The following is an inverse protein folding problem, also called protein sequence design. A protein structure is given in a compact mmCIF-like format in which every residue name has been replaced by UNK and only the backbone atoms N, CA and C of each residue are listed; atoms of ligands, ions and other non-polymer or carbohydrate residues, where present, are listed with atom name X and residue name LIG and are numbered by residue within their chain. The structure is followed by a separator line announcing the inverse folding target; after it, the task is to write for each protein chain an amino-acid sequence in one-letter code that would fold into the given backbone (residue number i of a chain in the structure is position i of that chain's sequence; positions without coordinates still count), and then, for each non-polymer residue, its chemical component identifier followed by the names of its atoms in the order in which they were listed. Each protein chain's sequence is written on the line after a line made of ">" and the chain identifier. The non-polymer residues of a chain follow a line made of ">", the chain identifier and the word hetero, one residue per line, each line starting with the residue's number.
data_IF_904216546051
#
_entry.id   IF_904216546051
#
_cell.length_a   1.000
_cell.length_b   1.000
_cell.length_c   1.000
_cell.angle_alpha   90.00
_cell.angle_beta   90.00
_cell.angle_gamma   90.00
#
_symmetry.space_group_name_H-M   'P 1'
#
loop_
_entity.id
_entity.type
_entity.pdbx_description
1 polymer ?
#
# COMPACT_ATOMS: atom_id res chain seq x y z
N UNK A 1 13.65 -15.77 -7.29
CA UNK A 1 12.47 -16.10 -6.10
C UNK A 1 11.26 -15.39 -6.15
N UNK A 2 10.29 -15.01 -6.73
CA UNK A 2 9.24 -13.86 -7.16
C UNK A 2 8.36 -14.52 -7.85
N UNK A 3 7.16 -14.79 -6.95
CA UNK A 3 5.69 -15.33 -7.64
C UNK A 3 4.97 -15.97 -6.53
N UNK A 4 5.24 -15.94 -5.27
CA UNK A 4 4.38 -16.90 -4.71
C UNK A 4 2.96 -15.79 -3.78
N UNK A 5 2.90 -14.78 -3.95
CA UNK A 5 2.32 -14.25 -3.59
C UNK A 5 0.48 -13.68 -4.12
N UNK A 6 0.94 -14.01 -5.85
CA UNK A 6 -0.44 -13.92 -6.86
C UNK A 6 -1.27 -15.07 -6.82
N UNK A 7 -0.77 -16.16 -5.85
CA UNK A 7 -1.53 -17.64 -5.68
C UNK A 7 -2.68 -17.74 -4.05
N UNK A 8 -2.62 -16.20 -3.36
CA UNK A 8 -3.19 -16.37 -2.43
C UNK A 8 -4.57 -15.94 -2.26
N UNK A 9 -4.48 -14.80 -3.67
CA UNK A 9 -5.74 -14.06 -3.73
C UNK A 9 -7.18 -15.09 -4.37
N UNK A 10 -6.65 -16.07 -4.55
CA UNK A 10 -7.49 -16.97 -5.98
C UNK A 10 -7.90 -17.84 -5.26
N UNK A 11 -7.94 -19.00 -3.87
CA UNK A 11 -8.09 -19.76 -3.50
C UNK A 11 -8.94 -19.51 -2.45
N UNK A 12 -10.30 -18.74 -2.07
CA UNK A 12 -11.19 -18.94 -1.32
C UNK A 12 -11.54 -20.85 -1.07
N UNK A 13 -11.46 -20.84 -0.73
CA UNK A 13 -12.17 -22.61 -0.13
C UNK A 13 -12.99 -22.03 1.47
N UNK A 14 -14.23 -22.56 0.57
CA UNK A 14 -15.61 -22.01 1.59
C UNK A 14 -15.14 -22.45 3.18
N UNK A 15 -14.71 -23.73 3.19
CA UNK A 15 -14.18 -23.75 4.05
C UNK A 15 -12.67 -23.72 4.97
N UNK A 16 -12.00 -22.87 4.50
CA UNK A 16 -11.15 -22.30 5.03
C UNK A 16 -11.69 -21.06 5.24
N UNK A 17 -12.34 -20.11 6.31
CA UNK A 17 -12.16 -19.31 6.90
C UNK A 17 -11.94 -19.29 8.00
N UNK A 18 -10.09 -18.80 7.37
CA UNK A 18 -9.32 -19.13 8.71
C UNK A 18 -8.17 -18.19 8.22
N UNK A 19 -8.25 -16.87 9.28
CA UNK A 19 -7.15 -15.84 9.19
C UNK A 19 -6.01 -15.94 8.47
N UNK A 20 -5.82 -14.83 7.82
CA UNK A 20 -4.79 -14.18 6.99
C UNK A 20 -4.19 -13.69 8.58
N UNK A 21 -2.65 -14.28 8.49
CA UNK A 21 -2.32 -13.60 9.89
C UNK A 21 -1.90 -12.02 9.88
N UNK A 22 -2.69 -10.92 10.27
CA UNK A 22 -2.23 -9.76 10.67
C UNK A 22 -0.99 -8.77 10.35
N UNK A 23 0.42 -10.33 10.93
CA UNK A 23 1.68 -9.58 10.60
C UNK A 23 2.17 -9.16 8.81
N UNK A 24 1.01 -9.52 7.93
CA UNK A 24 1.43 -8.95 6.98
C UNK A 24 0.93 -7.49 6.26
N UNK A 25 0.83 -6.95 6.80
CA UNK A 25 0.12 -5.75 6.26
C UNK A 25 0.87 -4.97 7.59
N UNK A 26 1.21 -3.49 7.06
CA UNK A 26 1.86 -2.68 7.74
C UNK A 26 0.51 -1.90 8.49
N UNK A 27 0.78 -1.85 9.83
CA UNK A 27 -0.23 -1.14 10.40
C UNK A 27 -0.06 0.65 10.05
N UNK A 28 -0.79 1.96 10.40
CA UNK A 28 -0.71 2.83 10.47
C UNK A 28 0.68 3.58 11.10
N UNK A 29 0.60 2.77 12.65
CA UNK A 29 1.68 2.80 13.26
C UNK A 29 3.29 2.63 13.30
N UNK A 30 3.24 1.59 12.27
CA UNK A 30 4.13 1.15 11.77
C UNK A 30 4.52 1.56 10.28
N UNK A 31 4.04 2.59 9.35
CA UNK A 31 3.97 2.91 8.37
C UNK A 31 4.56 4.39 9.08
N UNK A 32 3.75 5.09 10.20
CA UNK A 32 4.59 6.79 10.59
C UNK A 32 5.47 6.53 10.89
N UNK A 33 6.15 5.55 12.08
CA UNK A 33 7.39 4.96 12.55
C UNK A 33 8.54 5.27 11.64
N UNK A 34 7.96 4.04 10.47
CA UNK A 34 9.22 3.92 9.45
C UNK A 34 9.31 5.02 8.40
N UNK A 35 8.57 6.07 8.41
CA UNK A 35 8.70 7.29 7.78
C UNK A 35 9.56 8.49 8.56
N UNK A 36 9.19 8.72 10.07
CA UNK A 36 9.83 9.17 10.65
C UNK A 36 11.29 8.68 10.88
N UNK A 37 11.53 7.83 10.88
CA UNK A 37 12.58 7.05 11.05
C UNK A 37 13.47 7.27 9.98
N UNK A 38 12.93 6.99 8.91
CA UNK A 38 13.78 6.84 7.12
C UNK A 38 14.15 8.34 7.37
N UNK A 39 13.44 9.25 7.29
CA UNK A 39 13.16 10.92 6.86
C UNK A 39 14.20 12.13 7.80
N UNK A 40 14.36 11.16 9.02
CA UNK A 40 14.99 12.04 10.00
C UNK A 40 16.35 12.17 9.72
N UNK A 41 16.68 13.45 9.77
CA UNK A 41 18.57 13.72 9.67
C UNK A 41 19.41 12.54 10.75
N UNK A 42 20.58 12.04 10.17
CA UNK A 42 21.35 11.36 10.72
C UNK A 42 22.22 11.62 12.37
N UNK A 43 21.82 12.97 12.34
CA UNK A 43 22.69 13.31 14.10
C UNK A 43 20.83 13.28 14.58
N UNK A 44 19.56 13.34 14.18
CA UNK A 44 18.95 13.18 14.54
C UNK A 44 18.68 11.63 14.95
N UNK A 45 18.66 10.67 14.03
CA UNK A 45 18.50 9.08 14.11
C UNK A 45 19.62 8.89 15.15
N UNK A 46 20.99 9.47 15.34
CA UNK A 46 22.22 8.92 16.56
C UNK A 46 21.73 8.94 17.72
N UNK A 47 21.09 9.98 18.06
CA UNK A 47 20.52 10.78 18.78
C UNK A 47 19.07 9.60 19.61
N UNK A 48 18.71 9.29 18.72
CA UNK A 48 17.20 8.98 18.32
C UNK A 48 17.35 7.27 19.00
N UNK A 49 18.67 6.64 18.67
CA UNK A 49 19.25 5.19 19.12
C UNK A 49 19.20 5.24 20.43
N UNK A 50 20.19 6.17 20.43
CA UNK A 50 20.61 6.29 22.11
C UNK A 50 20.15 6.44 23.45
N UNK A 51 18.58 6.99 22.83
CA UNK A 51 17.94 6.90 24.03
C UNK A 51 17.16 5.45 24.44
N UNK A 52 17.38 5.31 25.69
CA UNK A 52 17.20 3.69 26.17
C UNK A 52 15.65 3.70 26.53
N UNK A 53 14.61 3.95 26.23
CA UNK A 53 13.23 4.12 26.43
C UNK A 53 12.63 4.11 25.21
N UNK A 54 11.94 3.54 24.54
CA UNK A 54 11.27 3.27 23.38
C UNK A 54 9.65 3.73 23.10
N UNK A 55 9.59 4.42 24.21
CA UNK A 55 8.17 4.02 25.24
C UNK A 55 7.14 5.42 24.86
N UNK A 56 7.71 6.75 25.70
CA UNK A 56 7.29 8.02 25.90
C UNK A 56 7.84 9.09 24.91
N UNK A 57 8.33 8.59 23.51
CA UNK A 57 8.64 9.97 22.60
C UNK A 57 7.05 10.24 22.39
N UNK A 58 7.05 11.75 22.75
CA UNK A 58 5.63 11.97 22.25
C UNK A 58 5.37 12.29 20.93
N UNK A 59 4.15 10.65 20.87
CA UNK A 59 3.72 10.81 19.58
C UNK A 59 3.27 11.60 18.82
N UNK A 60 4.27 12.19 18.04
CA UNK A 60 3.72 13.18 17.28
C UNK A 60 2.10 12.20 16.11
N UNK A 61 1.10 13.11 16.55
CA UNK A 61 -0.22 12.40 15.92
C UNK A 61 -0.47 12.49 14.92
N UNK A 62 0.73 11.78 13.88
CA UNK A 62 0.56 12.25 12.67
C UNK A 62 -0.18 11.18 11.88
N UNK A 63 -1.37 11.31 12.06
CA UNK A 63 -2.81 9.76 11.69
C UNK A 63 -2.33 9.95 10.37
N UNK A 64 -2.61 9.19 9.44
CA UNK A 64 -2.25 9.09 7.72
C UNK A 64 -4.30 9.09 6.67
N UNK A 65 -4.46 9.50 7.41
CA UNK A 65 -6.44 9.90 6.87
C UNK A 65 -5.67 10.45 5.44
N UNK A 66 -6.89 10.45 4.68
CA UNK A 66 -6.93 11.23 3.82
C UNK A 66 -6.40 12.50 3.87
N UNK A 67 -7.18 13.25 4.61
CA UNK A 67 -6.66 15.04 4.54
C UNK A 67 -6.02 15.15 5.30
N UNK A 68 -4.51 14.24 5.99
CA UNK A 68 -3.82 14.47 6.47
C UNK A 68 -2.66 14.07 6.12
N UNK A 69 -2.61 13.50 4.63
CA UNK A 69 -1.17 12.68 4.27
C UNK A 69 -0.64 14.59 3.18
N UNK A 70 -1.85 15.05 3.01
CA UNK A 70 -1.16 16.47 2.00
C UNK A 70 -0.32 17.29 3.17
N UNK A 71 -1.08 17.15 4.80
CA UNK A 71 -0.06 18.11 5.39
C UNK A 71 1.10 17.53 5.95
N UNK A 72 1.66 16.04 5.47
CA UNK A 72 3.17 15.29 6.14
C UNK A 72 4.49 16.23 5.60
N UNK A 73 5.15 16.12 6.18
CA UNK A 73 6.99 16.24 5.95
C UNK A 73 6.99 16.57 4.62
N UNK A 74 7.24 17.29 3.91
CA UNK A 74 7.71 16.86 1.97
C UNK A 74 8.83 15.56 1.96
N UNK A 75 9.43 15.24 3.02
CA UNK A 75 10.64 14.11 2.65
C UNK A 75 9.64 12.82 2.70
N UNK A 76 8.58 13.39 3.40
CA UNK A 76 7.78 11.96 3.89
C UNK A 76 6.50 11.32 2.96
N UNK A 77 6.28 12.91 1.90
CA UNK A 77 5.38 12.78 0.76
C UNK A 77 6.25 12.04 -0.29
N UNK A 78 7.65 12.91 -0.38
CA UNK A 78 8.23 12.01 -1.07
C UNK A 78 8.87 10.44 -1.33
N UNK A 79 8.71 9.93 0.07
CA UNK A 79 9.53 8.91 -0.01
C UNK A 79 7.97 7.93 -0.08
N UNK A 80 7.07 8.07 0.10
CA UNK A 80 5.26 7.69 0.16
C UNK A 80 4.97 7.45 -1.33
N UNK A 81 5.81 8.89 -1.88
CA UNK A 81 5.11 9.06 -3.34
C UNK A 81 5.57 7.96 -4.15
N UNK A 82 7.10 7.90 -4.01
CA UNK A 82 8.38 7.05 -4.70
C UNK A 82 7.78 5.68 -4.27
N UNK A 83 7.65 5.05 -3.10
CA UNK A 83 7.05 3.97 -2.95
C UNK A 83 5.71 3.47 -3.30
N UNK A 84 4.76 3.94 -3.78
CA UNK A 84 3.50 3.59 -4.44
C UNK A 84 3.99 3.51 -5.96
N UNK A 85 4.81 4.57 -6.63
CA UNK A 85 5.08 4.24 -8.08
C UNK A 85 5.82 2.72 -8.18
N UNK A 86 7.02 2.87 -7.26
CA UNK A 86 7.83 1.09 -6.69
C UNK A 86 6.99 0.24 -7.33
N UNK A 87 5.57 0.36 -6.04
CA UNK A 87 4.35 -0.62 -6.18
C UNK A 87 3.48 -0.56 -7.27
N UNK A 88 3.34 0.23 -8.03
CA UNK A 88 2.68 0.31 -9.34
C UNK A 88 2.93 -0.71 -10.36
N UNK A 89 4.40 -0.47 -10.05
CA UNK A 89 5.19 -1.34 -11.58
C UNK A 89 5.72 -2.26 -11.40
N UNK A 90 4.91 -3.22 -9.99
CA UNK A 90 5.20 -4.60 -9.73
C UNK A 90 3.92 -4.85 -10.65
N UNK A 91 2.67 -4.14 -11.14
CA UNK A 91 1.73 -4.68 -11.80
C UNK A 91 1.82 -4.83 -13.02
N UNK A 92 1.42 -6.57 -13.71
CA UNK A 92 1.45 -6.52 -15.29
C UNK A 92 1.48 -5.44 -16.11
N UNK A 93 0.20 -4.73 -15.64
CA UNK A 93 -0.52 -3.57 -16.61
C UNK A 93 -0.90 -2.79 -16.15
N UNK A 94 -1.33 -1.14 -16.69
CA UNK A 94 -1.28 -0.61 -15.95
C UNK A 94 -2.93 0.17 -15.69
N UNK A 95 -3.64 0.89 -14.72
CA UNK A 95 -5.02 1.11 -14.44
C UNK A 95 -5.82 1.27 -15.41
N UNK A 96 -5.38 2.02 -16.57
CA UNK A 96 -6.05 2.13 -17.29
C UNK A 96 -6.57 1.31 -18.38
N UNK A 97 -5.41 -0.26 -18.50
CA UNK A 97 -5.83 -1.41 -18.90
C UNK A 97 -7.26 -1.78 -18.34
N UNK A 98 -7.02 -2.15 -17.32
CA UNK A 98 -8.10 -2.43 -16.61
C UNK A 98 -9.66 -2.06 -16.87
N UNK A 99 -9.55 -0.23 -16.92
CA UNK A 99 -10.67 0.39 -16.90
C UNK A 99 -11.18 0.18 -18.30
N UNK A 100 -10.33 -0.29 -19.52
CA UNK A 100 -10.67 -0.04 -20.61
C UNK A 100 -11.42 -1.43 -20.67
N UNK A 101 -10.66 -2.77 -19.93
CA UNK A 101 -11.16 -3.86 -20.12
C UNK A 101 -12.91 -4.41 -19.25
N UNK A 102 -13.25 -3.52 -18.09
CA UNK A 102 -13.99 -3.03 -17.82
C UNK A 102 -15.55 -2.59 -18.07
N UNK A 103 -14.72 -1.21 -19.55
CA UNK A 103 -15.49 -0.74 -20.49
C UNK A 103 -16.14 -1.36 -21.57
N UNK A 104 -15.48 -2.50 -21.84
CA UNK A 104 -15.81 -3.59 -23.28
C UNK A 104 -17.00 -4.71 -22.35
N UNK A 105 -18.30 -4.56 -21.92
CA UNK A 105 -18.77 -5.55 -21.61
C UNK A 105 -18.50 -7.00 -22.54
N UNK A 106 -18.30 -6.87 -23.36
CA UNK A 106 -18.57 -8.31 -24.08
C UNK A 106 -17.17 -8.76 -24.14
N UNK A 107 -15.58 -8.41 -23.80
CA UNK A 107 -14.62 -9.28 -23.25
C UNK A 107 -14.38 -9.20 -22.23
N UNK A 108 -15.04 -8.43 -21.43
CA UNK A 108 -15.19 -8.70 -19.55
C UNK A 108 -15.74 -10.31 -19.50
N UNK A 109 -17.27 -10.38 -20.14
CA UNK A 109 -18.47 -11.39 -20.09
C UNK A 109 -17.50 -13.14 -20.63
N UNK A 110 -16.61 -12.74 -21.48
CA UNK A 110 -15.85 -13.66 -21.71
C UNK A 110 -14.68 -14.18 -20.89
N UNK A 111 -14.45 -13.70 -19.76
CA UNK A 111 -13.22 -13.90 -18.85
C UNK A 111 -14.47 -14.30 -17.87
N UNK A 112 -13.42 -15.71 -17.19
CA UNK A 112 -13.77 -16.44 -16.22
C UNK A 112 -14.35 -16.10 -14.83
N UNK A 113 -15.14 -16.05 -14.07
CA UNK A 113 -15.11 -15.91 -12.45
C UNK A 113 -14.07 -15.61 -11.99
N UNK A 114 -13.16 -16.38 -11.96
CA UNK A 114 -11.97 -15.87 -11.16
C UNK A 114 -11.45 -14.95 -12.14
N UNK A 115 -10.79 -15.12 -13.32
CA UNK A 115 -10.56 -13.52 -14.38
C UNK A 115 -10.75 -12.20 -13.35
N UNK A 116 -12.25 -12.53 -14.09
CA UNK A 116 -13.03 -10.96 -13.25
C UNK A 116 -12.82 -10.38 -12.06
N UNK A 117 -12.73 -11.36 -10.97
CA UNK A 117 -12.53 -11.26 -9.37
C UNK A 117 -11.29 -11.11 -9.69
N UNK A 118 -9.70 -11.62 -10.00
CA UNK A 118 -8.88 -10.86 -10.17
C UNK A 118 -8.91 -9.28 -10.76
N UNK A 119 -8.95 -9.25 -11.78
CA UNK A 119 -9.33 -7.80 -12.48
C UNK A 119 -9.39 -6.89 -11.83
N UNK A 120 -10.91 -6.99 -10.80
CA UNK A 120 -11.50 -6.93 -10.22
C UNK A 120 -10.67 -5.81 -8.58
N UNK A 121 -9.71 -7.01 -8.39
CA UNK A 121 -9.19 -6.52 -6.89
C UNK A 121 -8.05 -5.89 -7.42
N UNK A 122 -7.17 -6.15 -8.47
CA UNK A 122 -6.12 -5.59 -9.14
C UNK A 122 -6.22 -4.08 -9.05
N UNK A 123 -7.54 -3.85 -9.92
CA UNK A 123 -8.49 -2.64 -10.16
C UNK A 123 -8.47 -1.36 -9.14
N UNK A 124 -9.11 -2.42 -8.15
CA UNK A 124 -9.56 -1.25 -6.71
C UNK A 124 -8.33 -1.15 -5.60
N UNK A 125 -7.11 -2.36 -6.00
CA UNK A 125 -5.71 -1.97 -5.65
C UNK A 125 -5.26 -0.50 -5.84
N UNK A 126 -5.06 -0.62 -7.38
CA UNK A 126 -4.68 0.32 -8.04
C UNK A 126 -5.48 1.70 -8.39
N UNK A 127 -6.35 1.39 -7.63
CA UNK A 127 -7.27 2.79 -7.39
C UNK A 127 -6.97 3.71 -6.50
N UNK A 128 -6.83 3.05 -5.48
CA UNK A 128 -6.34 3.34 -4.06
C UNK A 128 -4.54 4.07 -3.78
N UNK A 129 -3.84 3.55 -4.93
CA UNK A 129 -2.49 3.48 -4.96
C UNK A 129 -2.24 4.97 -5.75
N UNK A 130 -3.64 5.01 -6.74
CA UNK A 130 -3.10 6.07 -7.42
C UNK A 130 -3.67 7.23 -6.84
N UNK A 131 -5.13 7.29 -6.28
CA UNK A 131 -5.34 8.09 -5.11
C UNK A 131 -4.37 8.86 -4.30
N UNK A 132 -3.31 8.00 -3.80
CA UNK A 132 -2.38 7.95 -2.51
C UNK A 132 -1.24 8.85 -3.60
N UNK A 133 -0.87 8.54 -4.74
CA UNK A 133 0.10 8.98 -5.31
C UNK A 133 -0.73 10.71 -5.44
N UNK A 134 -1.33 10.93 -6.13
CA UNK A 134 -2.27 12.24 -5.83
C UNK A 134 -2.18 12.96 -4.71
N UNK A 135 -1.98 12.42 -3.62
CA UNK A 135 -1.81 13.17 -2.18
C UNK A 135 -0.68 13.33 -2.01
N UNK A 136 0.19 12.56 -2.38
CA UNK A 136 1.67 12.63 -1.72
C UNK A 136 2.73 13.60 -3.17
N UNK A 137 1.87 13.69 -4.17
CA UNK A 137 2.44 14.90 -5.12
C UNK A 137 2.87 16.63 -5.07
#
# INVERSE_FOLDING_TARGET
>A
MQGTWVRALVREDPTCRGATKPEEVLTEEELTTTLKVRCMPAEEFREFKDQDGWGDDKREEDSLTITSVTKLKTSWRQLLGDSVLFTLQTYATDLKTEQDLFSNKEVYAKLSWKEQNASRVSYDQKMTLHQLLELTS
#
